data_IF_918283624300
#
_entry.id   IF_918283624300
#
_cell.length_a   1.000
_cell.length_b   1.000
_cell.length_c   1.000
_cell.angle_alpha   90.00
_cell.angle_beta   90.00
_cell.angle_gamma   90.00
#
_symmetry.space_group_name_H-M   'P 1'
#
loop_
_entity.id
_entity.type
_entity.pdbx_description
1 polymer ?
#
# COMPACT_ATOMS: atom_id res chain seq x y z
N UNK A 1 6.42 67.21 -43.80
CA UNK A 1 5.96 65.64 -44.04
C UNK A 1 6.84 64.63 -43.27
N UNK A 2 8.20 64.49 -43.76
CA UNK A 2 8.64 63.41 -43.24
C UNK A 2 8.92 63.48 -41.80
N UNK A 3 9.45 64.32 -40.75
CA UNK A 3 9.94 64.56 -39.48
C UNK A 3 8.84 64.52 -38.99
N UNK A 4 7.34 64.60 -38.89
CA UNK A 4 5.96 64.07 -38.51
C UNK A 4 5.89 62.89 -38.52
N UNK A 5 6.32 62.42 -39.87
CA UNK A 5 6.18 60.89 -39.55
C UNK A 5 7.02 59.57 -39.02
N UNK A 6 8.72 60.62 -38.78
CA UNK A 6 9.31 59.74 -38.05
C UNK A 6 9.06 59.82 -36.58
N UNK A 7 8.30 60.90 -35.88
CA UNK A 7 7.83 61.42 -34.97
C UNK A 7 6.63 60.77 -34.65
N UNK A 8 5.52 60.47 -35.09
CA UNK A 8 4.66 59.42 -35.07
C UNK A 8 5.20 58.04 -35.07
N UNK A 9 5.82 57.59 -36.25
CA UNK A 9 6.85 56.08 -35.52
C UNK A 9 7.81 55.82 -34.40
N UNK A 10 8.31 56.53 -33.70
CA UNK A 10 9.09 56.43 -32.39
C UNK A 10 7.68 56.93 -31.30
N UNK A 11 6.92 57.52 -31.43
CA UNK A 11 5.58 57.69 -30.55
C UNK A 11 5.12 56.20 -30.81
N UNK A 12 4.83 55.40 -31.50
CA UNK A 12 4.36 54.23 -31.79
C UNK A 12 5.10 53.10 -30.81
N UNK A 13 6.37 53.30 -31.81
CA UNK A 13 7.42 52.00 -31.30
C UNK A 13 7.76 52.56 -29.47
N UNK A 14 7.60 53.27 -28.99
CA UNK A 14 7.63 53.85 -27.65
C UNK A 14 6.23 53.16 -26.74
N UNK A 15 4.91 53.29 -27.20
CA UNK A 15 4.02 52.89 -26.65
C UNK A 15 3.47 51.10 -26.86
N UNK A 16 4.08 50.74 -28.35
CA UNK A 16 4.42 49.59 -27.92
C UNK A 16 5.38 48.41 -27.15
N UNK A 17 6.42 49.33 -27.10
CA UNK A 17 7.47 48.92 -26.13
C UNK A 17 7.41 48.68 -24.57
N UNK A 18 6.43 50.35 -24.02
CA UNK A 18 5.88 49.92 -23.39
C UNK A 18 5.46 49.01 -22.49
N UNK A 19 4.04 49.40 -23.29
CA UNK A 19 3.17 47.91 -23.05
C UNK A 19 3.64 46.47 -23.25
N UNK A 20 4.52 46.25 -24.00
CA UNK A 20 5.03 44.54 -23.96
C UNK A 20 5.94 44.74 -21.82
N UNK A 21 6.80 46.03 -21.44
CA UNK A 21 7.02 46.10 -20.25
C UNK A 21 6.19 45.83 -19.52
N UNK A 22 5.13 46.29 -19.59
CA UNK A 22 3.91 46.24 -18.15
C UNK A 22 3.16 44.49 -18.51
N UNK A 23 3.06 44.13 -19.50
CA UNK A 23 2.43 42.41 -19.65
C UNK A 23 3.74 41.82 -19.02
N UNK A 24 4.91 41.71 -19.38
CA UNK A 24 6.50 41.40 -18.57
C UNK A 24 6.17 41.22 -16.82
N UNK A 25 6.18 42.63 -16.51
CA UNK A 25 5.94 43.14 -15.32
C UNK A 25 4.97 42.26 -14.32
N UNK A 26 3.63 42.44 -15.00
CA UNK A 26 2.17 41.79 -14.34
C UNK A 26 2.20 40.46 -14.52
N UNK A 27 2.88 39.84 -15.13
CA UNK A 27 2.90 38.02 -15.08
C UNK A 27 4.06 37.74 -14.29
N UNK A 28 4.92 38.55 -14.18
CA UNK A 28 5.94 38.02 -12.87
C UNK A 28 5.46 38.92 -11.47
N UNK A 29 4.24 39.80 -11.69
CA UNK A 29 3.83 39.78 -10.07
C UNK A 29 2.69 38.93 -9.75
N UNK A 30 1.73 38.33 -11.16
CA UNK A 30 0.91 37.13 -11.00
C UNK A 30 1.60 35.89 -10.85
N UNK A 31 2.60 35.96 -10.86
CA UNK A 31 3.31 34.48 -10.49
C UNK A 31 3.85 34.37 -9.09
N UNK A 32 4.39 35.51 -8.41
CA UNK A 32 4.42 35.53 -6.96
C UNK A 32 3.15 35.92 -6.45
N UNK A 33 2.47 36.34 -6.85
CA UNK A 33 0.90 36.09 -6.20
C UNK A 33 0.47 34.82 -6.20
N UNK A 34 0.53 33.97 -7.22
CA UNK A 34 0.09 32.57 -7.30
C UNK A 34 0.94 31.78 -6.36
N UNK A 35 2.58 31.62 -5.95
CA UNK A 35 2.63 31.16 -5.09
C UNK A 35 2.72 30.74 -3.96
N UNK A 36 2.25 31.61 -2.97
CA UNK A 36 2.05 30.97 -1.72
C UNK A 36 0.64 29.70 -2.29
N UNK A 37 -0.25 29.64 -2.72
CA UNK A 37 -1.20 29.20 -3.27
C UNK A 37 -0.81 27.58 -4.03
N UNK A 38 0.34 28.15 -4.65
CA UNK A 38 0.74 26.58 -5.41
C UNK A 38 1.64 25.58 -3.97
N UNK A 39 2.21 26.54 -3.23
CA UNK A 39 3.15 25.64 -2.30
C UNK A 39 2.04 25.55 -1.25
N UNK A 40 0.98 25.97 -1.11
CA UNK A 40 0.26 25.21 0.18
C UNK A 40 -0.72 24.07 -0.63
N UNK A 41 -0.93 24.06 -1.90
CA UNK A 41 -1.67 23.10 -2.39
C UNK A 41 -0.63 21.72 -3.15
N UNK A 42 0.83 22.07 -2.79
CA UNK A 42 1.83 21.30 -2.79
C UNK A 42 1.61 20.43 -1.91
N UNK A 43 2.44 20.96 -0.57
CA UNK A 43 2.35 20.70 0.66
C UNK A 43 1.48 20.09 1.44
N UNK A 44 0.37 20.59 1.10
CA UNK A 44 -0.94 19.42 1.58
C UNK A 44 -1.07 18.26 1.00
N UNK A 45 -0.58 18.58 -0.35
CA UNK A 45 -0.62 16.60 -1.12
C UNK A 45 0.37 16.05 -1.01
N UNK A 46 1.36 16.51 -0.59
CA UNK A 46 2.27 15.63 -0.08
C UNK A 46 2.68 15.33 1.06
N UNK A 47 2.02 16.29 2.26
CA UNK A 47 2.00 15.66 3.39
C UNK A 47 0.64 14.18 3.28
N UNK A 48 -0.50 14.38 2.20
CA UNK A 48 -1.79 13.36 2.59
C UNK A 48 -0.78 12.48 1.86
N UNK A 49 0.30 12.27 0.57
CA UNK A 49 0.97 11.29 0.44
C UNK A 49 1.77 10.51 1.63
N UNK A 50 2.44 11.18 2.36
CA UNK A 50 2.90 10.64 3.38
C UNK A 50 2.37 10.42 4.17
N UNK A 51 1.26 10.69 4.62
CA UNK A 51 0.51 10.12 5.75
C UNK A 51 -0.30 9.22 5.11
N UNK A 52 -0.50 8.93 4.13
CA UNK A 52 -1.12 7.99 3.48
C UNK A 52 0.03 6.37 3.36
N UNK A 53 1.20 6.80 3.10
CA UNK A 53 2.49 5.70 3.04
C UNK A 53 1.81 5.35 4.49
N UNK A 54 2.25 6.11 5.49
CA UNK A 54 2.99 5.99 6.78
C UNK A 54 1.40 4.75 7.70
N UNK A 55 0.14 5.35 7.24
CA UNK A 55 -0.86 4.56 7.58
C UNK A 55 -0.88 3.04 6.64
N UNK A 56 -0.38 2.83 5.40
CA UNK A 56 -0.93 1.33 4.44
C UNK A 56 0.08 0.75 5.25
N UNK A 57 1.39 0.99 5.86
CA UNK A 57 2.64 0.61 6.71
C UNK A 57 1.99 0.02 7.99
N UNK A 58 1.39 0.87 8.36
CA UNK A 58 0.57 0.42 9.78
C UNK A 58 -0.44 -0.76 9.82
N UNK A 59 -1.38 -0.67 8.91
CA UNK A 59 -1.72 -1.76 8.21
C UNK A 59 -0.92 -3.07 8.09
N UNK A 60 -0.09 -3.11 7.30
CA UNK A 60 0.80 -4.35 6.99
C UNK A 60 1.56 -4.99 7.90
N UNK A 61 2.29 -3.77 9.00
CA UNK A 61 2.43 -4.59 10.45
C UNK A 61 1.48 -5.25 11.06
N UNK A 62 0.17 -4.56 11.20
CA UNK A 62 -0.84 -5.44 12.18
C UNK A 62 -1.09 -6.26 11.59
N UNK A 63 -1.26 -6.87 10.28
CA UNK A 63 -1.64 -7.90 9.34
C UNK A 63 -0.48 -9.15 9.77
N UNK A 64 0.75 -7.93 9.25
CA UNK A 64 1.90 -9.76 9.99
C UNK A 64 1.61 -10.24 11.43
N UNK A 65 1.85 -8.90 12.48
CA UNK A 65 1.43 -9.29 13.78
C UNK A 65 0.40 -10.38 14.08
N UNK A 66 -0.80 -9.88 13.79
CA UNK A 66 -2.09 -10.84 13.04
C UNK A 66 -1.77 -12.43 12.93
N UNK A 67 -0.92 -12.55 11.52
CA UNK A 67 -0.59 -13.57 10.65
C UNK A 67 0.44 -14.55 11.66
N UNK A 68 1.28 -13.76 12.91
CA UNK A 68 2.34 -14.37 13.32
C UNK A 68 1.61 -15.24 15.09
N UNK A 69 0.25 -14.02 15.16
CA UNK A 69 -0.96 -14.86 16.45
C UNK A 69 -1.38 -15.74 15.87
N UNK A 70 -1.79 -15.76 14.55
CA UNK A 70 -2.75 -17.08 14.40
C UNK A 70 -2.05 -18.20 13.79
N UNK A 71 -0.87 -18.14 13.63
CA UNK A 71 0.34 -19.55 13.47
C UNK A 71 0.83 -19.91 15.07
N UNK A 72 1.15 -19.33 16.07
CA UNK A 72 1.44 -19.57 17.12
C UNK A 72 0.60 -20.20 17.88
N UNK A 73 -0.71 -19.50 17.45
CA UNK A 73 -1.94 -20.03 18.45
C UNK A 73 -2.33 -21.36 18.02
N UNK A 74 -2.50 -21.95 16.49
CA UNK A 74 -2.56 -22.83 16.02
C UNK A 74 -1.68 -24.01 16.43
N UNK A 75 -0.20 -23.73 16.13
CA UNK A 75 0.56 -24.51 16.41
C UNK A 75 0.27 -25.17 17.85
N UNK A 76 -0.04 -24.05 18.93
CA UNK A 76 -0.29 -24.49 20.25
C UNK A 76 -1.09 -25.33 20.55
N UNK A 77 -2.35 -25.17 20.25
CA UNK A 77 -3.40 -26.15 19.82
C UNK A 77 -2.50 -27.76 18.95
N UNK A 78 -2.11 -27.69 18.42
CA UNK A 78 -1.47 -28.66 17.75
C UNK A 78 -0.86 -29.95 18.93
N UNK A 79 0.36 -28.56 19.17
CA UNK A 79 1.21 -29.48 21.02
C UNK A 79 0.35 -29.68 21.71
N UNK A 80 -0.86 -29.38 22.18
CA UNK A 80 -1.72 -29.32 23.35
C UNK A 80 -2.52 -30.49 23.35
N UNK A 81 -3.07 -30.89 21.83
CA UNK A 81 -3.58 -32.11 21.52
C UNK A 81 -2.63 -33.34 21.93
N UNK A 82 -1.84 -33.59 21.38
CA UNK A 82 -0.41 -34.35 21.24
C UNK A 82 0.00 -34.60 22.95
N UNK A 83 0.10 -33.78 24.09
CA UNK A 83 0.42 -33.67 25.32
C UNK A 83 -0.81 -34.51 25.33
N UNK A 84 -2.13 -33.77 25.62
CA UNK A 84 -2.71 -34.20 25.86
C UNK A 84 -3.23 -35.87 25.35
N UNK A 85 -2.86 -36.41 24.36
CA UNK A 85 -2.88 -37.77 24.18
C UNK A 85 -1.77 -38.89 24.68
N UNK A 86 -0.86 -38.03 24.71
CA UNK A 86 0.50 -38.56 25.61
C UNK A 86 -0.14 -38.77 26.83
N UNK A 87 -0.50 -37.87 27.67
CA UNK A 87 -0.74 -38.13 29.20
C UNK A 87 -1.83 -39.00 28.92
N UNK A 88 -3.05 -39.17 28.23
CA UNK A 88 -4.02 -40.34 28.21
C UNK A 88 -3.38 -41.77 28.27
N UNK A 89 -2.32 -41.75 27.70
CA UNK A 89 -1.51 -43.17 26.80
C UNK A 89 -0.84 -43.63 28.69
N UNK A 90 -0.38 -42.49 29.17
CA UNK A 90 0.20 -42.97 30.70
C UNK A 90 -0.75 -43.57 31.01
N UNK A 91 -2.09 -43.26 31.30
CA UNK A 91 -3.03 -44.01 32.41
C UNK A 91 -3.83 -44.95 31.85
N UNK A 92 -3.26 -45.55 30.31
CA UNK A 92 -3.92 -46.95 29.85
C UNK A 92 -2.74 -47.94 30.06
N UNK A 93 -2.80 -48.95 29.57
CA UNK A 93 -1.89 -50.06 29.80
C UNK A 93 -1.09 -49.99 28.35
N UNK A 94 0.48 -50.07 29.00
CA UNK A 94 0.90 -49.66 27.66
C UNK A 94 1.22 -50.43 26.29
N UNK A 95 0.97 -51.63 26.15
CA UNK A 95 0.87 -52.10 25.12
C UNK A 95 -0.51 -51.80 24.41
N UNK A 96 -1.08 -51.01 24.66
CA UNK A 96 -2.72 -50.77 24.19
C UNK A 96 -2.53 -49.40 23.29
N UNK A 97 -1.48 -48.67 24.18
CA UNK A 97 -0.64 -46.96 23.85
C UNK A 97 0.46 -47.09 22.88
N UNK A 98 1.10 -48.22 22.99
CA UNK A 98 2.76 -48.44 21.96
C UNK A 98 2.20 -48.22 20.75
N UNK A 99 1.35 -48.97 19.90
CA UNK A 99 0.92 -48.61 19.10
C UNK A 99 0.25 -47.42 17.96
N UNK A 100 0.20 -46.55 18.65
CA UNK A 100 -0.73 -45.13 18.73
C UNK A 100 0.57 -44.06 18.61
N UNK A 101 1.89 -44.46 19.12
CA UNK A 101 2.96 -43.20 19.48
C UNK A 101 3.51 -43.49 17.63
N UNK A 102 3.32 -44.33 17.18
CA UNK A 102 3.95 -43.89 15.43
C UNK A 102 2.71 -42.79 14.68
N UNK A 103 1.75 -43.12 15.08
CA UNK A 103 0.26 -42.62 14.38
C UNK A 103 0.28 -41.14 14.71
N UNK A 104 0.67 -41.16 16.00
CA UNK A 104 0.14 -39.47 16.69
C UNK A 104 1.91 -38.63 16.05
N UNK A 105 3.06 -39.17 16.08
CA UNK A 105 4.15 -38.68 15.35
C UNK A 105 4.11 -38.48 13.95
N UNK A 106 2.74 -39.59 13.12
CA UNK A 106 2.65 -39.40 11.79
C UNK A 106 1.81 -37.70 11.36
N UNK A 107 1.24 -37.79 12.19
CA UNK A 107 -0.53 -37.10 12.43
C UNK A 107 0.24 -35.54 12.48
N UNK A 108 1.00 -35.19 13.75
CA UNK A 108 1.99 -34.81 14.34
C UNK A 108 2.60 -33.97 13.06
N UNK A 109 3.32 -34.58 12.50
CA UNK A 109 4.36 -34.35 11.35
C UNK A 109 3.86 -33.89 10.74
N UNK A 110 2.50 -34.59 9.58
CA UNK A 110 1.98 -34.10 8.58
C UNK A 110 1.09 -32.89 8.99
N UNK A 111 0.61 -32.78 10.13
CA UNK A 111 -0.20 -31.58 10.55
C UNK A 111 1.00 -29.99 10.41
N UNK A 112 2.41 -30.61 11.23
CA UNK A 112 2.83 -29.35 10.85
C UNK A 112 3.92 -29.20 9.28
N UNK A 113 4.01 -29.79 8.41
CA UNK A 113 3.89 -29.36 6.90
C UNK A 113 2.89 -29.09 6.46
N UNK A 114 1.97 -29.37 6.87
CA UNK A 114 0.31 -28.47 6.22
C UNK A 114 0.43 -27.17 6.77
N UNK A 115 0.68 -26.76 8.50
CA UNK A 115 0.80 -25.34 8.68
C UNK A 115 1.76 -24.47 7.90
N UNK A 116 2.71 -25.39 7.30
CA UNK A 116 3.96 -24.69 6.84
C UNK A 116 3.57 -24.46 5.37
N UNK A 117 2.76 -25.16 4.62
CA UNK A 117 2.08 -24.84 3.46
C UNK A 117 0.87 -23.75 3.49
N UNK A 118 0.75 -23.67 4.19
CA UNK A 118 -0.58 -22.32 4.51
C UNK A 118 0.35 -20.98 4.64
N UNK A 119 1.27 -21.19 5.65
CA UNK A 119 2.13 -19.69 5.63
C UNK A 119 2.93 -19.59 4.58
N UNK A 120 3.24 -20.29 3.65
CA UNK A 120 4.09 -19.88 2.43
C UNK A 120 3.09 -19.93 1.53
N UNK A 121 1.67 -20.12 1.26
CA UNK A 121 1.15 -19.68 0.35
C UNK A 121 0.32 -18.34 0.49
N UNK A 122 0.45 -17.62 1.76
CA UNK A 122 -0.04 -16.54 2.58
C UNK A 122 1.49 -15.64 2.02
N UNK A 123 2.16 -16.01 2.45
CA UNK A 123 3.59 -15.13 1.91
C UNK A 123 3.73 -14.77 0.26
N UNK A 124 3.37 -16.05 -0.61
CA UNK A 124 3.71 -15.81 -1.90
C UNK A 124 2.52 -14.83 -2.28
N UNK A 125 1.34 -14.76 -1.53
CA UNK A 125 0.06 -14.11 -2.26
C UNK A 125 0.20 -12.33 -1.91
N UNK A 126 0.86 -12.28 -0.63
CA UNK A 126 1.05 -11.01 -0.49
C UNK A 126 2.09 -10.00 -0.94
N UNK A 127 3.42 -10.62 -1.65
CA UNK A 127 4.29 -10.00 -2.43
C UNK A 127 3.70 -9.15 -2.98
N UNK A 128 2.84 -9.58 -4.28
CA UNK A 128 2.21 -8.99 -5.30
C UNK A 128 1.18 -7.72 -4.73
N UNK A 129 0.37 -7.87 -3.66
CA UNK A 129 -0.64 -6.26 -3.25
C UNK A 129 0.14 -5.87 -2.46
N UNK A 130 1.47 -6.13 -1.58
CA UNK A 130 2.54 -4.86 -1.41
C UNK A 130 3.25 -3.98 -2.47
N UNK A 131 3.36 -4.93 -3.77
CA UNK A 131 3.94 -4.25 -4.57
C UNK A 131 3.03 -3.11 -5.65
N UNK A 132 2.12 -3.67 -5.65
CA UNK A 132 0.81 -3.08 -6.62
C UNK A 132 0.35 -1.76 -5.49
N UNK A 133 0.42 -1.84 -4.14
CA UNK A 133 0.46 -0.49 -3.67
C UNK A 133 1.58 0.47 -3.36
N UNK A 134 2.57 -0.38 -3.49
CA UNK A 134 3.91 0.61 -3.95
C UNK A 134 4.23 1.66 -4.77
N UNK A 135 3.84 0.56 -6.32
CA UNK A 135 3.28 1.22 -7.37
C UNK A 135 2.57 2.56 -7.69
N UNK A 136 1.54 2.37 -6.94
CA UNK A 136 0.15 3.29 -6.87
C UNK A 136 0.49 4.55 -6.28
N UNK A 137 1.50 4.35 -5.37
CA UNK A 137 1.92 5.40 -4.29
C UNK A 137 3.11 6.15 -5.41
N UNK A 138 3.95 5.52 -6.08
CA UNK A 138 4.93 5.99 -6.87
C UNK A 138 4.09 6.88 -8.08
N UNK A 139 3.58 6.47 -8.46
CA UNK A 139 2.45 7.15 -9.52
C UNK A 139 2.20 8.37 -9.15
N UNK A 140 1.65 8.08 -7.93
CA UNK A 140 1.33 9.28 -7.56
C UNK A 140 2.27 10.78 -6.93
N UNK A 141 3.50 9.66 -6.69
CA UNK A 141 4.68 11.10 -6.32
C UNK A 141 5.02 11.84 -7.94
N UNK A 142 5.26 10.94 -8.81
CA UNK A 142 5.73 11.07 -10.34
C UNK A 142 4.68 11.71 -10.10
N UNK A 143 3.66 12.03 -10.42
CA UNK A 143 2.84 13.25 -10.60
C UNK A 143 2.49 14.36 -9.99
N UNK A 144 2.73 14.33 -8.58
CA UNK A 144 3.07 15.42 -7.98
C UNK A 144 4.69 16.57 -8.33
N UNK A 145 5.63 15.62 -8.22
CA UNK A 145 6.65 15.97 -9.13
C UNK A 145 6.67 16.82 -10.62
N UNK A 146 5.68 16.10 -11.10
CA UNK A 146 5.64 16.69 -12.62
C UNK A 146 4.97 18.50 -12.67
N UNK A 147 4.31 18.58 -11.36
CA UNK A 147 3.91 19.91 -11.38
C UNK A 147 4.69 20.98 -10.81
N UNK A 148 5.22 21.94 -11.89
CA UNK A 148 6.07 22.80 -11.52
C UNK A 148 5.54 23.79 -12.21
N UNK A 149 5.63 24.89 -11.27
CA UNK A 149 5.64 26.45 -11.26
C UNK A 149 6.57 27.35 -11.99
N UNK A 150 7.46 26.33 -12.32
CA UNK A 150 8.68 27.17 -13.18
C UNK A 150 8.38 26.58 -14.77
N UNK A 151 7.52 25.57 -15.00
CA UNK A 151 6.96 25.50 -16.58
C UNK A 151 6.68 26.44 -17.60
N UNK A 152 6.27 27.82 -16.56
CA UNK A 152 6.36 29.33 -17.43
C UNK A 152 7.48 29.77 -18.18
N UNK A 153 8.63 29.56 -17.41
CA UNK A 153 10.16 29.70 -18.04
C UNK A 153 10.32 28.49 -18.73
N UNK A 154 10.42 27.52 -19.42
CA UNK A 154 10.63 26.31 -19.91
C UNK A 154 10.04 26.72 -21.24
N UNK A 155 9.77 26.81 -21.83
CA UNK A 155 9.17 27.67 -23.40
C UNK A 155 10.15 28.73 -23.93
N UNK A 156 11.04 28.43 -24.81
CA UNK A 156 12.20 29.28 -25.34
C UNK A 156 11.16 30.20 -25.83
N UNK A 157 10.50 31.24 -24.98
CA UNK A 157 9.96 32.37 -25.13
C UNK A 157 10.61 33.63 -24.60
N UNK A 158 11.51 34.62 -25.50
CA UNK A 158 11.78 35.71 -24.72
C UNK A 158 10.83 36.42 -23.89
N UNK A 159 10.99 36.43 -22.62
CA UNK A 159 10.35 36.80 -21.84
C UNK A 159 10.31 38.57 -21.47
N UNK A 160 11.18 38.42 -22.29
CA UNK A 160 11.57 40.59 -22.05
C UNK A 160 10.81 41.15 -23.18
N UNK A 161 10.95 40.19 -24.68
CA UNK A 161 10.66 40.95 -25.99
C UNK A 161 8.94 40.40 -26.73
N UNK A 162 8.70 39.06 -25.66
CA UNK A 162 7.33 37.89 -25.99
C UNK A 162 7.05 37.93 -24.79
N UNK A 163 6.42 38.61 -23.82
CA UNK A 163 5.62 38.09 -22.85
C UNK A 163 4.44 37.48 -22.69
N UNK A 164 3.56 37.87 -23.53
CA UNK A 164 2.44 37.41 -24.00
C UNK A 164 2.40 35.76 -23.80
N UNK A 165 3.41 35.45 -24.21
CA UNK A 165 3.40 33.46 -23.84
C UNK A 165 3.62 33.09 -22.39
N UNK A 166 4.34 33.80 -21.78
CA UNK A 166 4.16 33.58 -20.27
C UNK A 166 3.14 33.99 -19.33
N UNK A 167 2.46 35.10 -20.45
CA UNK A 167 1.11 35.48 -19.27
C UNK A 167 0.19 34.35 -18.97
N UNK A 168 -0.02 34.11 -21.01
CA UNK A 168 -1.22 33.12 -21.19
C UNK A 168 -0.61 31.64 -20.65
N UNK A 169 0.70 31.43 -20.29
CA UNK A 169 0.74 30.56 -19.48
C UNK A 169 0.26 30.14 -17.94
N UNK A 170 1.04 31.33 -17.55
CA UNK A 170 0.17 31.67 -15.90
C UNK A 170 -1.19 31.50 -16.16
N UNK A 171 -2.19 31.99 -16.77
CA UNK A 171 -3.56 32.14 -16.75
C UNK A 171 -3.67 30.90 -16.70
N UNK A 172 -3.67 29.73 -17.28
CA UNK A 172 -3.80 28.62 -17.70
C UNK A 172 -3.06 27.35 -16.27
N UNK A 173 -2.16 28.12 -15.68
CA UNK A 173 -1.58 27.04 -14.82
C UNK A 173 -2.98 26.58 -13.68
N UNK A 174 -2.71 25.52 -13.61
CA UNK A 174 -3.76 24.61 -12.58
C UNK A 174 -3.05 24.70 -11.02
N UNK A 175 -3.67 25.25 -10.44
CA UNK A 175 -2.89 25.29 -8.74
C UNK A 175 -3.59 24.47 -8.01
N UNK A 176 -4.46 23.71 -8.02
CA UNK A 176 -5.06 22.79 -7.74
C UNK A 176 -4.45 21.57 -8.94
N UNK A 177 -3.86 20.96 -7.61
CA UNK A 177 -3.40 19.02 -8.16
C UNK A 177 -3.99 18.46 -7.85
N UNK A 178 -5.27 18.47 -6.84
CA UNK A 178 -6.13 17.23 -6.21
C UNK A 178 -6.77 16.51 -6.92
N UNK A 179 -7.67 17.27 -8.14
CA UNK A 179 -7.92 16.38 -9.38
C UNK A 179 -6.96 15.38 -10.21
N UNK A 180 -5.74 15.51 -10.58
CA UNK A 180 -5.24 14.64 -11.34
C UNK A 180 -4.18 13.73 -10.20
N UNK A 181 -4.44 13.77 -8.68
CA UNK A 181 -3.83 12.42 -8.42
C UNK A 181 -4.29 11.84 -8.12
N UNK A 182 -4.27 10.47 -7.56
CA UNK A 182 -5.09 9.65 -7.58
C UNK A 182 -5.63 10.04 -5.44
N UNK A 183 -6.86 8.89 -6.15
CA UNK A 183 -7.31 9.04 -4.65
C UNK A 183 -6.48 8.49 -3.18
N UNK A 184 -5.53 8.89 -3.04
CA UNK A 184 -4.76 8.28 -1.91
C UNK A 184 -5.02 7.25 -0.82
N UNK A 185 -6.66 8.04 -0.38
CA UNK A 185 -7.40 7.09 0.60
C UNK A 185 -7.95 5.45 -0.28
N UNK A 186 -7.90 5.81 -1.47
CA UNK A 186 -8.94 4.60 -2.19
C UNK A 186 -7.35 3.89 -2.06
N UNK A 187 -6.83 4.26 -2.30
CA UNK A 187 -5.23 3.00 -2.39
C UNK A 187 -5.34 2.42 -1.09
N UNK A 188 -5.16 3.03 -0.04
CA UNK A 188 -5.15 2.51 1.29
C UNK A 188 -6.30 1.50 1.28
N UNK A 189 -7.40 1.89 1.12
CA UNK A 189 -8.98 0.99 0.96
C UNK A 189 -8.48 0.29 0.32
N UNK A 190 -8.15 -0.53 -0.93
CA UNK A 190 -7.91 -1.63 -1.52
C UNK A 190 -6.91 -2.11 -0.92
N UNK A 191 -5.81 -1.76 -0.25
CA UNK A 191 -5.11 -2.36 -0.27
C UNK A 191 -5.54 -3.29 1.39
N UNK A 192 -5.53 -2.55 2.10
CA UNK A 192 -6.80 -2.98 3.34
C UNK A 192 -7.67 -4.39 3.09
N UNK A 193 -8.39 -3.89 2.06
CA UNK A 193 -9.21 -5.07 1.70
C UNK A 193 -8.63 -6.68 1.00
N UNK A 194 -7.71 -5.90 0.47
CA UNK A 194 -6.85 -6.86 -0.09
C UNK A 194 -5.92 -7.80 1.27
N UNK A 195 -5.26 -7.50 2.27
CA UNK A 195 -5.11 -7.71 3.20
C UNK A 195 -5.49 -8.76 3.44
N UNK A 196 -6.94 -8.25 4.11
CA UNK A 196 -7.70 -8.49 4.70
C UNK A 196 -8.27 -10.07 4.01
N UNK A 197 -8.68 -10.22 2.77
CA UNK A 197 -8.72 -10.88 2.10
C UNK A 197 -8.01 -12.19 2.42
N UNK A 198 -6.21 -12.13 2.30
CA UNK A 198 -5.22 -13.01 2.38
C UNK A 198 -4.92 -13.23 3.95
N UNK A 199 -5.54 -12.70 4.98
CA UNK A 199 -5.77 -13.12 6.38
C UNK A 199 -7.09 -13.89 6.31
N UNK A 200 -7.99 -13.50 5.50
CA UNK A 200 -9.18 -14.91 6.07
C UNK A 200 -9.01 -16.13 5.34
N UNK A 201 -8.09 -16.43 4.24
CA UNK A 201 -7.58 -16.88 3.28
C UNK A 201 -6.81 -18.26 4.25
N UNK A 202 -5.63 -17.18 4.39
CA UNK A 202 -4.88 -18.08 5.76
C UNK A 202 -5.54 -18.99 6.59
N UNK A 203 -6.86 -18.04 7.70
CA UNK A 203 -7.10 -18.57 8.71
C UNK A 203 -8.74 -19.85 8.13
N UNK A 204 -8.91 -19.82 6.87
CA UNK A 204 -9.82 -20.60 6.75
C UNK A 204 -9.02 -21.96 6.93
N UNK A 205 -7.87 -21.56 5.94
CA UNK A 205 -6.07 -22.99 5.82
C UNK A 205 -6.18 -23.66 7.30
N UNK A 206 -5.85 -22.75 8.14
CA UNK A 206 -5.71 -23.08 9.42
C UNK A 206 -6.95 -24.02 9.89
N UNK A 207 -8.21 -23.53 10.16
CA UNK A 207 -9.13 -24.12 10.25
C UNK A 207 -9.91 -25.25 9.93
N UNK A 208 -9.55 -25.68 8.37
CA UNK A 208 -9.63 -27.12 7.64
C UNK A 208 -8.36 -27.80 8.21
N UNK A 209 -7.38 -27.28 8.54
CA UNK A 209 -6.08 -28.09 8.97
C UNK A 209 -6.28 -28.65 10.40
N UNK A 210 -7.07 -27.78 11.19
CA UNK A 210 -7.46 -28.08 12.99
C UNK A 210 -8.49 -28.96 12.67
N UNK A 211 -9.60 -29.16 11.56
CA UNK A 211 -10.88 -29.70 11.96
C UNK A 211 -9.73 -31.56 11.59
N UNK A 212 -9.09 -31.41 10.33
CA UNK A 212 -8.64 -32.60 9.80
C UNK A 212 -7.56 -33.34 11.54
N UNK A 213 -6.91 -32.13 11.79
CA UNK A 213 -5.60 -33.02 12.79
C UNK A 213 -6.50 -33.52 14.19
N UNK A 214 -7.90 -32.45 14.65
CA UNK A 214 -8.87 -33.44 15.81
C UNK A 214 -9.28 -34.33 15.49
N UNK A 215 -10.26 -34.57 14.00
CA UNK A 215 -10.61 -36.01 13.80
C UNK A 215 -9.10 -37.30 14.05
N UNK A 216 -8.43 -36.63 13.51
CA UNK A 216 -7.16 -37.68 13.30
C UNK A 216 -6.93 -38.17 15.15
N UNK A 217 -6.39 -37.10 15.87
CA UNK A 217 -6.27 -37.21 17.18
C UNK A 217 -7.79 -37.75 17.98
N UNK A 218 -8.45 -38.35 17.81
CA UNK A 218 -9.98 -38.61 18.86
C UNK A 218 -9.66 -40.20 17.91
N UNK A 219 -9.68 -40.43 16.75
CA UNK A 219 -9.64 -41.69 16.32
C UNK A 219 -8.02 -42.38 16.78
N UNK A 220 -7.42 -42.31 17.00
CA UNK A 220 -5.96 -42.51 18.12
C UNK A 220 -6.55 -43.23 19.37
N UNK A 221 -7.10 -42.03 19.93
CA UNK A 221 -7.77 -41.53 21.07
C UNK A 221 -8.83 -43.05 21.31
N UNK A 222 -9.92 -43.00 20.10
CA UNK A 222 -10.82 -44.52 20.47
C UNK A 222 -10.19 -45.70 19.90
N UNK A 223 -9.03 -45.46 19.55
CA UNK A 223 -8.79 -47.26 19.03
C UNK A 223 -7.60 -47.49 20.03
N UNK A 224 -7.46 -46.83 21.08
CA UNK A 224 -6.61 -46.86 22.77
C UNK A 224 -7.27 -47.71 23.43
N UNK A 225 -8.80 -46.93 23.48
CA UNK A 225 -10.08 -47.24 24.50
C UNK A 225 -10.86 -48.20 24.21
N UNK A 226 -10.70 -48.64 22.75
CA UNK A 226 -11.35 -50.06 22.61
C UNK A 226 -10.15 -51.20 22.92
N UNK A 227 -8.90 -51.35 22.63
CA UNK A 227 -7.64 -51.51 22.91
C UNK A 227 -8.05 -52.22 24.49
N UNK A 228 -8.12 -51.43 25.74
CA UNK A 228 -8.92 -51.16 26.78
C UNK A 228 -9.66 -52.50 27.18
N UNK A 229 -11.06 -52.05 25.96
CA UNK A 229 -12.40 -52.99 26.46
C UNK A 229 -12.31 -54.11 25.83
N UNK A 230 -11.38 -54.47 24.99
CA UNK A 230 -11.15 -55.62 24.47
C UNK A 230 -10.15 -56.91 25.29
N UNK A 231 -10.03 -56.60 26.67
CA UNK A 231 -9.00 -57.68 27.74
C UNK A 231 -10.79 -57.86 29.05
#
# INVERSE_FOLDING_TARGET
MKILLFLGLLAVANAQYSEVRHIALNAVDKLREILPDYQSAHDVTINKLYESKQKALGELNSFYNQTLELKTNSLKLVMDAEQSLLNYGDTIEEWCFDNNIWGLMGITGWAGNKYSECIKKLDDSIEKVVAEMYEQFAEGEAKIQKYSIFEVFFKPSNIITRPESMADTISKLKIDITDDIPDFDDIIRSFMIDLSNKQSQYTNCLDELQTVFNDEIERLRKFSEDCVKEQ
#
